data_IF_461941391123
#
_entry.id   IF_461941391123
#
_cell.length_a   1.000
_cell.length_b   1.000
_cell.length_c   1.000
_cell.angle_alpha   90.00
_cell.angle_beta   90.00
_cell.angle_gamma   90.00
#
_symmetry.space_group_name_H-M   'P 1'
#
loop_
_entity.id
_entity.type
_entity.pdbx_description
1 polymer ?
#
# COMPACT_ATOMS: atom_id res chain seq x y z
N UNK A 1 -20.50 -14.55 2.80
CA UNK A 1 -21.17 -15.96 1.60
C UNK A 1 -22.34 -15.46 0.45
N UNK A 2 -22.18 -14.49 0.67
CA UNK A 2 -23.90 -13.97 -0.40
C UNK A 2 -23.96 -14.51 -1.62
N UNK A 3 -22.72 -15.32 -2.45
CA UNK A 3 -22.64 -15.68 -3.86
C UNK A 3 -23.09 -17.16 -4.00
N UNK A 4 -23.10 -17.95 -2.88
CA UNK A 4 -23.53 -19.49 -2.43
C UNK A 4 -24.69 -19.23 -2.48
N UNK A 5 -25.19 -20.29 -3.63
CA UNK A 5 -26.64 -20.70 -3.65
C UNK A 5 -27.08 -22.14 -3.07
N UNK A 6 -28.17 -22.17 -2.72
CA UNK A 6 -28.40 -23.75 -1.85
C UNK A 6 -29.93 -23.69 -1.21
N UNK A 7 -30.06 -25.13 -0.85
CA UNK A 7 -31.17 -25.39 -0.36
C UNK A 7 -31.20 -26.60 0.83
N UNK A 8 -31.83 -25.97 1.76
CA UNK A 8 -31.80 -26.35 2.91
C UNK A 8 -33.28 -26.63 3.31
N UNK A 9 -33.58 -27.96 3.99
CA UNK A 9 -34.63 -28.83 4.39
C UNK A 9 -34.57 -28.79 6.18
N UNK A 10 -35.19 -28.62 6.45
CA UNK A 10 -35.26 -28.86 8.21
C UNK A 10 -36.38 -28.57 8.62
N UNK A 11 -37.07 -30.11 9.17
CA UNK A 11 -38.32 -30.34 9.72
C UNK A 11 -38.50 -28.92 11.32
N UNK A 12 -36.96 -28.79 11.78
CA UNK A 12 -37.01 -28.02 13.20
C UNK A 12 -37.33 -26.33 12.93
N UNK A 13 -37.72 -25.90 11.75
CA UNK A 13 -37.94 -24.76 11.49
C UNK A 13 -39.50 -24.06 11.72
N UNK A 14 -39.22 -23.11 12.44
CA UNK A 14 -40.77 -23.08 12.56
C UNK A 14 -41.60 -22.23 11.46
N UNK A 15 -42.59 -22.33 11.03
CA UNK A 15 -43.13 -21.91 9.88
C UNK A 15 -43.87 -20.58 10.19
N UNK A 16 -43.57 -19.48 9.48
CA UNK A 16 -44.18 -18.07 10.03
C UNK A 16 -45.63 -18.38 9.11
N UNK A 17 -46.80 -17.95 10.17
CA UNK A 17 -48.16 -17.59 8.98
C UNK A 17 -47.86 -17.12 7.98
N UNK A 18 -47.16 -15.96 8.31
CA UNK A 18 -47.13 -15.54 6.74
C UNK A 18 -46.21 -15.39 5.49
N UNK A 19 -45.89 -16.68 5.91
CA UNK A 19 -44.54 -17.44 4.72
C UNK A 19 -43.72 -16.32 4.23
N UNK A 20 -43.34 -15.21 4.20
CA UNK A 20 -42.68 -14.11 3.66
C UNK A 20 -41.31 -13.96 4.39
N UNK A 21 -40.94 -14.18 5.60
CA UNK A 21 -39.90 -14.08 6.28
C UNK A 21 -39.53 -15.06 6.80
N UNK A 22 -38.38 -15.96 6.66
CA UNK A 22 -37.68 -17.00 8.04
C UNK A 22 -37.71 -15.76 9.60
N UNK A 23 -38.15 -16.26 10.42
CA UNK A 23 -37.80 -15.59 11.85
C UNK A 23 -36.50 -15.33 12.52
N UNK A 24 -35.92 -15.02 12.53
CA UNK A 24 -34.32 -14.98 13.43
C UNK A 24 -34.95 -16.24 14.48
N UNK A 25 -34.64 -17.34 14.51
CA UNK A 25 -34.58 -18.25 15.59
C UNK A 25 -32.93 -18.81 16.01
N UNK A 26 -32.92 -19.23 17.38
CA UNK A 26 -31.18 -19.85 17.57
C UNK A 26 -31.35 -21.11 16.91
N UNK A 27 -32.21 -21.80 15.55
CA UNK A 27 -32.08 -23.13 15.10
C UNK A 27 -31.56 -22.46 13.51
N UNK A 28 -32.05 -21.37 13.15
CA UNK A 28 -31.54 -20.59 12.01
C UNK A 28 -30.29 -20.19 12.04
N UNK A 29 -30.02 -19.44 13.03
CA UNK A 29 -28.52 -19.33 13.67
C UNK A 29 -27.66 -20.44 13.56
N UNK A 30 -27.90 -21.50 14.59
CA UNK A 30 -26.69 -22.56 13.99
C UNK A 30 -26.96 -23.55 12.71
N UNK A 31 -28.02 -23.20 12.04
CA UNK A 31 -27.67 -23.75 10.62
C UNK A 31 -27.11 -22.68 9.90
N UNK A 32 -27.31 -21.46 10.15
CA UNK A 32 -26.41 -20.43 8.99
C UNK A 32 -25.07 -20.75 9.68
N UNK A 33 -24.33 -20.88 10.86
CA UNK A 33 -22.98 -21.14 11.04
C UNK A 33 -22.83 -22.41 10.63
N UNK A 34 -23.30 -23.39 10.65
CA UNK A 34 -22.88 -25.08 10.17
C UNK A 34 -22.79 -24.70 8.89
N UNK A 35 -23.25 -24.17 7.98
CA UNK A 35 -23.52 -24.05 6.54
C UNK A 35 -22.16 -23.42 6.23
N UNK A 36 -22.05 -22.24 6.91
CA UNK A 36 -20.67 -20.94 6.33
C UNK A 36 -19.53 -21.82 6.66
N UNK A 37 -19.59 -22.55 7.68
CA UNK A 37 -18.28 -23.34 8.36
C UNK A 37 -18.19 -24.89 7.22
N UNK A 38 -19.04 -24.87 6.97
CA UNK A 38 -18.66 -26.50 5.96
C UNK A 38 -18.46 -25.75 4.64
N UNK A 39 -18.83 -24.73 4.21
CA UNK A 39 -18.78 -24.44 2.63
C UNK A 39 -17.34 -23.62 2.99
N UNK A 40 -16.90 -23.02 4.01
CA UNK A 40 -15.57 -22.35 4.09
C UNK A 40 -14.22 -23.76 4.19
N UNK A 41 -15.12 -25.12 5.13
CA UNK A 41 -13.86 -26.08 4.85
C UNK A 41 -13.99 -26.42 3.42
N UNK A 42 -15.09 -26.69 2.73
CA UNK A 42 -15.37 -27.57 1.01
C UNK A 42 -13.97 -26.41 0.30
N UNK A 43 -14.27 -25.15 0.85
CA UNK A 43 -13.26 -24.55 -0.13
C UNK A 43 -11.71 -24.21 0.27
N UNK A 44 -11.42 -24.90 1.46
CA UNK A 44 -9.79 -24.94 1.88
C UNK A 44 -9.28 -26.54 1.20
N UNK A 45 -10.40 -27.41 1.33
CA UNK A 45 -9.71 -28.78 0.62
C UNK A 45 -9.89 -28.59 -0.86
N UNK A 46 -10.65 -27.61 -1.67
CA UNK A 46 -10.89 -27.33 -2.75
C UNK A 46 -9.39 -26.13 -3.09
N UNK A 47 -8.74 -25.18 -2.53
CA UNK A 47 -7.52 -24.65 -2.45
C UNK A 47 -6.18 -25.41 -2.46
N UNK A 48 -6.33 -26.62 -1.15
CA UNK A 48 -5.19 -27.72 -1.40
C UNK A 48 -5.08 -28.67 -2.33
N UNK A 49 -6.58 -29.14 -3.21
CA UNK A 49 -6.65 -30.43 -4.12
C UNK A 49 -6.47 -29.71 -5.41
N UNK A 50 -7.35 -28.59 -5.57
CA UNK A 50 -7.32 -28.07 -6.98
C UNK A 50 -7.22 -26.85 -7.05
N UNK A 51 -5.70 -26.76 -7.00
CA UNK A 51 -5.93 -24.67 -6.94
C UNK A 51 -6.27 -24.05 -8.33
N UNK A 52 -5.65 -24.69 -9.88
CA UNK A 52 -6.60 -23.71 -10.17
C UNK A 52 -7.71 -23.54 -10.69
N UNK A 53 -8.09 -25.07 -9.73
CA UNK A 53 -9.81 -24.15 -9.88
C UNK A 53 -10.42 -23.50 -8.72
N UNK A 54 -9.73 -23.58 -7.42
CA UNK A 54 -9.93 -22.12 -6.73
C UNK A 54 -9.31 -20.94 -7.10
N UNK A 55 -8.75 -21.15 -8.06
CA UNK A 55 -8.44 -19.39 -8.08
C UNK A 55 -9.37 -18.72 -9.72
N UNK A 56 -9.99 -19.93 -10.25
CA UNK A 56 -11.23 -19.53 -11.04
C UNK A 56 -12.33 -18.72 -10.20
N UNK A 57 -12.60 -19.35 -8.99
CA UNK A 57 -13.47 -19.12 -7.86
C UNK A 57 -12.62 -17.31 -7.13
N UNK A 58 -11.88 -17.86 -6.85
CA UNK A 58 -11.07 -16.61 -6.39
C UNK A 58 -11.65 -15.17 -7.59
N UNK A 59 -10.82 -15.93 -8.45
CA UNK A 59 -11.13 -14.31 -9.71
C UNK A 59 -12.40 -13.91 -9.76
N UNK A 60 -13.77 -14.90 -9.44
CA UNK A 60 -15.10 -14.31 -9.53
C UNK A 60 -15.31 -13.53 -8.10
N UNK A 61 -14.85 -14.33 -7.12
CA UNK A 61 -15.48 -13.93 -5.54
C UNK A 61 -14.83 -13.69 -4.38
N UNK A 62 -13.46 -13.27 -4.74
CA UNK A 62 -12.29 -13.34 -4.07
C UNK A 62 -12.55 -11.60 -3.12
N UNK A 63 -12.64 -10.54 -3.80
CA UNK A 63 -13.24 -9.54 -3.21
C UNK A 63 -14.53 -9.99 -2.43
N UNK A 64 -15.49 -10.47 -2.52
CA UNK A 64 -16.31 -10.48 -1.68
C UNK A 64 -16.46 -11.79 -0.46
N UNK A 65 -15.21 -12.47 -0.52
CA UNK A 65 -14.56 -13.46 0.87
C UNK A 65 -13.66 -12.48 0.63
N UNK A 66 -13.43 -11.54 1.14
CA UNK A 66 -12.20 -10.88 1.70
C UNK A 66 -13.26 -9.13 2.10
N UNK A 67 -14.41 -8.83 2.30
CA UNK A 67 -15.27 -8.23 2.59
C UNK A 67 -15.68 -9.00 3.96
N UNK A 68 -15.50 -10.64 4.18
CA UNK A 68 -15.75 -11.64 5.14
C UNK A 68 -14.83 -10.82 6.38
N UNK A 69 -13.76 -10.76 5.67
CA UNK A 69 -12.36 -10.83 6.56
C UNK A 69 -12.94 -9.33 7.55
N UNK A 70 -13.30 -8.24 7.16
CA UNK A 70 -13.51 -7.26 7.66
C UNK A 70 -14.97 -7.15 8.77
N UNK A 71 -15.98 -8.34 8.24
CA UNK A 71 -17.20 -8.08 8.78
C UNK A 71 -17.21 -9.13 9.53
N UNK A 72 -16.95 -10.47 9.59
CA UNK A 72 -16.94 -12.07 10.33
C UNK A 72 -15.43 -12.10 11.25
N UNK A 73 -14.84 -11.39 12.71
CA UNK A 73 -14.03 -11.61 13.25
C UNK A 73 -14.08 -12.89 13.55
N UNK A 74 -14.99 -13.68 14.10
CA UNK A 74 -14.91 -15.30 14.54
C UNK A 74 -14.46 -16.00 12.96
N UNK A 75 -14.52 -15.50 11.94
CA UNK A 75 -13.86 -16.48 11.02
C UNK A 75 -12.58 -15.49 10.01
N UNK A 76 -12.34 -14.95 10.55
CA UNK A 76 -11.25 -14.17 10.08
C UNK A 76 -10.04 -14.64 9.51
N UNK A 77 -9.17 -15.89 10.59
CA UNK A 77 -8.33 -16.27 10.52
C UNK A 77 -8.35 -17.35 8.94
N UNK A 78 -9.76 -17.95 9.39
CA UNK A 78 -10.10 -19.07 7.99
C UNK A 78 -10.60 -18.21 6.76
N UNK A 79 -10.88 -16.90 6.84
CA UNK A 79 -11.22 -16.50 5.33
C UNK A 79 -9.40 -15.66 5.33
N UNK A 80 -8.85 -15.41 5.76
CA UNK A 80 -7.17 -15.21 5.80
C UNK A 80 -6.64 -16.20 4.66
N UNK A 81 -6.70 -17.41 5.61
CA UNK A 81 -6.02 -18.75 4.83
C UNK A 81 -6.64 -19.09 4.10
N UNK A 82 -7.90 -18.83 3.22
CA UNK A 82 -8.28 -19.01 2.01
C UNK A 82 -8.05 -18.05 0.59
N UNK A 83 -7.52 -16.65 1.29
CA UNK A 83 -7.54 -15.40 0.65
C UNK A 83 -6.11 -15.80 -0.70
N UNK A 84 -6.20 -14.76 -1.46
CA UNK A 84 -5.08 -15.04 -2.67
C UNK A 84 -4.91 -13.41 -2.77
N UNK A 85 -3.41 -13.38 -2.91
CA UNK A 85 -3.34 -12.20 -3.20
C UNK A 85 -2.05 -11.80 -4.49
N UNK A 86 -1.93 -10.92 -4.90
CA UNK A 86 -0.94 -10.69 -6.08
C UNK A 86 0.35 -10.21 -5.28
N UNK A 87 1.36 -10.27 -5.64
CA UNK A 87 2.52 -10.24 -4.89
C UNK A 87 3.44 -9.43 -5.84
N UNK A 88 4.81 -8.77 -4.69
CA UNK A 88 5.98 -8.34 -5.99
C UNK A 88 7.09 -9.67 -6.77
N UNK A 89 6.76 -10.85 -5.81
CA UNK A 89 7.26 -12.24 -6.32
C UNK A 89 5.92 -13.10 -6.85
N UNK A 90 5.12 -12.60 -7.04
CA UNK A 90 4.08 -13.56 -8.15
C UNK A 90 2.61 -12.13 -8.63
N UNK A 91 3.32 -11.62 -9.68
CA UNK A 91 2.70 -10.38 -9.98
C UNK A 91 0.92 -11.22 -10.61
N UNK A 92 1.85 -12.04 -11.77
CA UNK A 92 0.81 -12.73 -12.66
C UNK A 92 -0.18 -13.90 -12.33
N UNK A 93 0.70 -14.51 -10.91
CA UNK A 93 -0.10 -15.82 -10.37
C UNK A 93 -1.06 -15.04 -8.93
N UNK A 94 -1.91 -16.09 -8.32
CA UNK A 94 -1.94 -16.05 -7.30
C UNK A 94 -1.33 -17.09 -6.32
N UNK A 95 -1.28 -15.71 -4.75
CA UNK A 95 -0.41 -16.56 -3.89
C UNK A 95 -1.10 -16.42 -2.55
N UNK A 96 -0.91 -17.13 -1.55
CA UNK A 96 -1.74 -17.90 -0.67
C UNK A 96 -0.63 -17.00 0.52
N UNK A 97 -1.19 -16.99 1.61
CA UNK A 97 -0.58 -16.07 3.13
C UNK A 97 0.54 -17.53 3.47
N UNK A 98 -0.04 -18.30 3.11
CA UNK A 98 0.62 -19.45 3.86
C UNK A 98 2.51 -19.54 2.80
N UNK A 99 1.98 -19.60 2.08
CA UNK A 99 3.28 -19.34 0.50
C UNK A 99 4.10 -18.24 1.07
N UNK A 100 3.32 -16.99 1.05
CA UNK A 100 4.05 -16.02 1.46
C UNK A 100 4.90 -15.87 3.11
N UNK A 101 4.03 -16.44 3.92
CA UNK A 101 4.38 -16.56 5.30
C UNK A 101 5.49 -17.40 5.15
N UNK A 102 5.91 -18.70 4.40
CA UNK A 102 7.00 -19.46 4.31
C UNK A 102 8.40 -19.14 3.79
N UNK A 103 7.65 -17.54 2.95
CA UNK A 103 8.73 -17.19 1.98
C UNK A 103 9.66 -15.67 2.90
N UNK A 104 9.25 -15.39 4.45
CA UNK A 104 9.43 -14.43 4.90
C UNK A 104 11.16 -14.34 5.31
N UNK A 105 11.55 -12.97 5.34
CA UNK A 105 12.77 -13.14 6.43
C UNK A 105 13.25 -13.46 7.34
N UNK A 106 14.62 -13.86 8.07
CA UNK A 106 15.03 -14.38 9.40
C UNK A 106 14.39 -13.02 10.17
N UNK A 107 14.27 -11.78 10.03
CA UNK A 107 14.61 -10.49 10.58
C UNK A 107 13.36 -10.07 10.22
N UNK A 108 12.19 -10.40 9.29
CA UNK A 108 11.07 -10.25 8.95
C UNK A 108 9.61 -10.21 10.04
N UNK A 109 9.32 -9.02 10.67
CA UNK A 109 8.47 -8.53 12.07
C UNK A 109 7.17 -8.50 11.49
N UNK A 110 6.60 -8.22 9.90
CA UNK A 110 5.22 -7.99 9.35
C UNK A 110 5.21 -8.71 8.60
N UNK A 111 4.27 -8.98 8.12
CA UNK A 111 3.53 -8.80 6.31
C UNK A 111 3.73 -7.32 5.87
N UNK A 112 4.50 -7.08 4.74
CA UNK A 112 4.08 -5.89 3.93
C UNK A 112 3.36 -6.26 3.03
N UNK A 113 2.39 -4.64 2.93
CA UNK A 113 1.51 -4.41 2.15
C UNK A 113 1.87 -3.15 1.16
N UNK A 114 1.22 -2.73 0.23
CA UNK A 114 0.82 -1.82 -0.62
C UNK A 114 -0.21 -1.94 -1.20
N UNK A 115 -1.10 -0.54 -0.92
CA UNK A 115 -2.82 -0.49 -1.72
C UNK A 115 -2.78 0.57 -2.45
N UNK A 116 -3.64 0.53 -3.23
CA UNK A 116 -4.01 1.27 -4.30
C UNK A 116 -5.24 0.92 -5.24
N UNK A 117 -5.42 1.48 -6.41
CA UNK A 117 -6.11 1.59 -7.18
C UNK A 117 -5.82 0.35 -8.16
N UNK A 118 -4.80 0.04 -8.70
CA UNK A 118 -3.91 -0.12 -9.96
C UNK A 118 -3.22 -1.34 -9.67
N UNK A 119 -2.91 -2.62 -9.91
CA UNK A 119 -1.93 -3.48 -9.62
C UNK A 119 -0.75 -3.18 -10.40
N UNK A 120 -0.72 -2.59 -11.63
CA UNK A 120 0.46 -2.16 -12.44
C UNK A 120 1.44 -0.69 -12.20
N UNK A 121 0.35 0.09 -11.43
CA UNK A 121 1.08 1.24 -10.73
C UNK A 121 1.40 1.01 -9.69
N UNK A 122 1.21 -0.44 -8.89
CA UNK A 122 1.63 -1.02 -7.40
C UNK A 122 2.94 -1.04 -7.79
N UNK A 123 2.84 -2.08 -8.69
CA UNK A 123 4.15 -3.22 -9.06
C UNK A 123 5.59 -1.84 -9.58
N UNK A 124 5.51 -0.11 -9.58
CA UNK A 124 6.07 0.12 -10.52
C UNK A 124 6.80 1.08 -9.38
N UNK A 125 5.57 1.43 -7.57
CA UNK A 125 6.14 2.63 -7.07
C UNK A 125 7.33 2.40 -6.16
N UNK A 126 7.92 3.64 -6.16
CA UNK A 126 9.16 4.00 -5.31
C UNK A 126 8.71 2.87 -3.89
N UNK A 127 7.93 2.85 -3.44
CA UNK A 127 7.92 2.50 -1.82
C UNK A 127 8.37 0.64 -2.02
N UNK A 128 8.48 0.29 -2.89
CA UNK A 128 9.00 -1.02 -3.25
C UNK A 128 10.56 -1.20 -3.46
N UNK A 129 10.99 0.19 -3.59
CA UNK A 129 12.35 -0.07 -4.19
C UNK A 129 13.33 -0.63 -2.95
N UNK A 130 13.44 -0.12 -1.81
CA UNK A 130 14.26 -0.86 -0.56
C UNK A 130 13.89 -2.11 0.26
N UNK A 131 12.54 -2.57 -0.39
CA UNK A 131 12.11 -4.06 0.10
C UNK A 131 12.90 -4.82 -1.46
N UNK A 132 12.49 -4.42 -2.38
CA UNK A 132 12.89 -5.38 -3.68
C UNK A 132 14.88 -5.43 -3.37
N UNK A 133 15.53 -4.13 -3.08
CA UNK A 133 17.08 -4.12 -2.50
C UNK A 133 17.18 -5.34 -1.79
N UNK A 134 15.99 -5.71 -0.38
CA UNK A 134 16.26 -6.62 0.23
C UNK A 134 15.62 -7.94 0.36
N UNK A 135 14.97 -8.30 -1.11
CA UNK A 135 14.17 -9.35 -1.52
C UNK A 135 13.25 -9.66 -0.49
N UNK A 136 12.42 -8.69 0.17
CA UNK A 136 11.27 -9.06 0.95
C UNK A 136 10.10 -8.46 -0.41
N UNK A 137 9.83 -9.47 -0.10
CA UNK A 137 8.13 -9.75 -0.78
C UNK A 137 6.82 -8.86 -0.28
N UNK A 138 6.21 -8.19 -1.20
CA UNK A 138 5.10 -7.40 -0.20
C UNK A 138 4.12 -7.62 -1.30
N UNK A 139 2.83 -7.25 -0.01
CA UNK A 139 1.46 -7.87 -0.85
C UNK A 139 0.78 -6.44 -1.62
N UNK A 140 0.49 -6.92 -3.13
CA UNK A 140 -0.19 -5.78 -3.75
C UNK A 140 -1.57 -6.23 -4.06
N UNK A 141 -2.38 -5.09 -3.04
CA UNK A 141 -3.79 -4.66 -2.35
C UNK A 141 -4.52 -4.03 -3.28
N UNK A 142 -5.16 -4.11 -4.71
CA UNK A 142 -6.06 -3.39 -5.51
C UNK A 142 -7.35 -3.66 -5.05
N UNK A 143 -8.18 -4.40 -4.20
CA UNK A 143 -9.33 -4.42 -3.81
C UNK A 143 -9.97 -2.91 -2.94
N UNK A 144 -10.82 -1.89 -3.14
CA UNK A 144 -11.16 -1.22 -2.43
C UNK A 144 -11.22 -1.62 -0.99
N UNK A 145 -11.73 -2.78 -0.82
CA UNK A 145 -12.10 -3.61 0.82
C UNK A 145 -11.18 -3.63 1.47
N UNK A 146 -9.42 -4.12 0.45
CA UNK A 146 -8.67 -4.26 1.56
C UNK A 146 -7.99 -3.20 2.16
N UNK A 147 -7.97 -2.27 2.12
CA UNK A 147 -8.00 -0.91 2.75
C UNK A 147 -8.41 -0.63 4.54
N UNK A 148 -9.71 -1.49 4.02
CA UNK A 148 -10.44 -1.31 5.25
C UNK A 148 -9.93 -2.93 6.60
N UNK A 149 -9.92 -4.10 5.55
CA UNK A 149 -9.70 -4.88 7.05
C UNK A 149 -8.18 -5.18 7.04
N UNK A 150 -6.94 -4.66 6.01
CA UNK A 150 -5.71 -4.63 6.58
C UNK A 150 -5.61 -3.37 8.30
N UNK A 151 -6.41 -2.76 8.29
CA UNK A 151 -6.23 -1.24 9.30
C UNK A 151 -6.95 -1.99 10.46
N UNK A 152 -7.87 -3.02 10.40
CA UNK A 152 -8.52 -3.74 11.44
C UNK A 152 -7.72 -3.99 12.10
N UNK A 153 -6.30 -4.11 12.24
CA UNK A 153 -5.51 -5.21 13.25
C UNK A 153 -5.37 -6.24 12.96
N UNK A 154 -5.94 -7.13 11.50
CA UNK A 154 -5.65 -8.09 11.37
C UNK A 154 -4.16 -8.99 11.44
N UNK A 155 -4.17 -9.63 11.84
CA UNK A 155 -2.59 -10.37 11.94
C UNK A 155 -2.68 -11.92 11.00
N UNK A 156 -1.75 -12.76 10.83
CA UNK A 156 -1.60 -13.84 10.03
C UNK A 156 -0.37 -14.45 10.45
N UNK A 157 -0.54 -15.69 10.98
CA UNK A 157 0.74 -16.69 11.68
C UNK A 157 1.28 -15.74 12.42
N UNK A 158 0.39 -15.06 13.22
CA UNK A 158 1.30 -14.08 14.30
C UNK A 158 2.15 -12.68 13.74
N UNK A 159 2.05 -12.45 12.83
CA UNK A 159 2.41 -11.57 11.80
C UNK A 159 1.62 -10.19 11.62
N UNK A 160 1.33 -9.28 11.87
CA UNK A 160 0.79 -8.25 11.41
C UNK A 160 0.99 -7.63 10.03
N UNK A 161 -0.11 -7.19 9.59
CA UNK A 161 0.03 -6.36 8.39
C UNK A 161 0.44 -5.08 8.11
N UNK A 162 1.41 -4.53 7.51
CA UNK A 162 1.95 -2.79 7.71
C UNK A 162 2.04 -2.65 6.32
N UNK A 163 1.84 -1.60 6.21
CA UNK A 163 1.70 -0.56 4.90
C UNK A 163 3.26 -0.27 4.67
N UNK A 164 3.67 -0.11 3.87
CA UNK A 164 5.13 -0.10 3.07
C UNK A 164 5.13 1.85 3.25
N UNK A 165 3.69 2.13 3.20
CA UNK A 165 3.59 3.82 2.91
C UNK A 165 3.70 4.25 3.69
N UNK A 166 3.99 3.63 5.35
CA UNK A 166 4.07 4.09 6.55
C UNK A 166 5.63 4.05 6.67
N UNK A 167 6.12 4.85 7.87
CA UNK A 167 7.74 4.98 8.40
C UNK A 167 7.84 3.15 7.95
N UNK A 168 9.28 3.03 7.59
CA UNK A 168 10.08 2.42 7.54
C UNK A 168 11.05 1.40 8.67
N UNK A 169 10.82 1.63 10.07
CA UNK A 169 10.91 1.65 11.05
C UNK A 169 11.73 0.18 11.06
N UNK A 170 11.32 -1.03 10.51
CA UNK A 170 11.57 -2.08 10.35
C UNK A 170 12.38 -2.84 9.70
N UNK A 171 12.82 -2.28 8.42
CA UNK A 171 12.85 -2.32 7.37
C UNK A 171 14.62 -2.02 7.25
N UNK A 172 15.42 -1.24 8.02
CA UNK A 172 16.41 -1.30 8.26
C UNK A 172 17.65 -2.63 9.02
N UNK A 173 16.16 -3.41 9.47
CA UNK A 173 16.97 -4.69 10.58
C UNK A 173 17.15 -5.98 9.23
N UNK A 174 16.58 -5.52 8.06
CA UNK A 174 16.77 -6.81 6.80
C UNK A 174 18.24 -6.11 6.15
N UNK A 175 18.88 -6.73 5.98
CA UNK A 175 19.94 -6.15 4.90
C UNK A 175 19.83 -6.34 3.34
N UNK A 176 20.37 -5.72 3.19
CA UNK A 176 20.35 -5.40 1.48
C UNK A 176 21.03 -6.85 0.69
N UNK A 177 20.54 -7.22 -0.14
CA UNK A 177 21.12 -8.51 -1.26
C UNK A 177 22.37 -8.35 -1.81
N UNK A 178 22.66 -6.84 -2.03
CA UNK A 178 23.71 -6.64 -2.51
C UNK A 178 24.44 -5.58 -1.65
N UNK A 179 25.43 -5.90 -0.87
CA UNK A 179 26.20 -5.23 -0.12
C UNK A 179 27.34 -3.86 -0.55
N UNK A 180 27.32 -4.55 -2.04
CA UNK A 180 28.19 -3.15 -2.78
C UNK A 180 27.53 -2.05 -2.79
N UNK A 181 26.26 -2.47 -3.50
CA UNK A 181 24.79 -1.60 -3.16
C UNK A 181 24.74 -0.41 -1.68
N UNK A 182 25.37 -0.65 -0.34
CA UNK A 182 24.95 0.05 0.55
C UNK A 182 25.40 1.50 0.47
N UNK A 183 24.24 2.63 0.23
CA UNK A 183 24.78 3.51 0.39
C UNK A 183 25.53 4.04 1.26
N UNK A 184 26.44 4.98 1.66
CA UNK A 184 27.57 5.71 2.49
C UNK A 184 26.68 5.91 3.59
N UNK A 185 26.66 5.78 5.29
CA UNK A 185 25.44 6.34 5.82
C UNK A 185 25.96 7.92 6.49
N UNK A 186 26.77 8.37 5.47
CA UNK A 186 26.43 9.70 5.83
C UNK A 186 26.33 10.75 5.04
N UNK A 187 25.10 11.48 5.39
CA UNK A 187 24.62 12.35 4.34
C UNK A 187 24.87 13.57 4.46
N UNK A 188 25.77 13.85 3.35
CA UNK A 188 26.04 15.15 3.19
C UNK A 188 25.66 16.10 3.47
N UNK A 189 26.40 17.29 4.25
CA UNK A 189 25.48 18.52 4.95
C UNK A 189 25.21 19.75 4.03
N UNK A 190 25.98 19.19 2.52
CA UNK A 190 24.78 20.36 1.46
C UNK A 190 23.30 19.59 1.20
N UNK A 191 23.39 18.44 1.31
CA UNK A 191 21.82 17.47 1.71
C UNK A 191 21.42 17.96 2.36
N UNK A 192 21.55 17.93 3.49
CA UNK A 192 20.91 17.89 4.68
C UNK A 192 20.27 19.84 4.60
N UNK A 193 21.15 20.47 4.87
CA UNK A 193 20.94 22.03 4.08
C UNK A 193 20.03 22.01 3.06
N UNK A 194 19.98 21.36 2.22
CA UNK A 194 19.13 21.45 1.25
C UNK A 194 17.39 21.26 0.99
N UNK A 195 17.62 19.69 2.12
CA UNK A 195 16.12 19.01 2.61
C UNK A 195 15.45 20.05 3.45
N UNK A 196 16.34 20.81 4.45
CA UNK A 196 15.76 22.33 5.28
C UNK A 196 14.95 23.01 4.30
N UNK A 197 15.80 23.32 3.47
CA UNK A 197 15.43 24.41 1.95
C UNK A 197 13.93 23.85 1.94
N UNK A 198 13.78 22.84 1.08
CA UNK A 198 12.68 22.37 0.53
C UNK A 198 11.47 22.49 1.74
N UNK A 199 11.86 21.66 2.90
CA UNK A 199 10.78 21.75 4.07
C UNK A 199 10.37 23.85 4.43
N UNK A 200 10.68 24.67 4.27
CA UNK A 200 10.83 25.67 4.85
C UNK A 200 10.20 26.51 3.23
N UNK A 201 10.48 25.69 2.11
CA UNK A 201 9.53 26.43 0.58
C UNK A 201 8.28 25.65 0.72
N UNK A 202 8.57 24.42 0.73
CA UNK A 202 6.66 24.20 0.90
C UNK A 202 6.04 24.11 1.58
N UNK A 203 6.43 24.41 3.35
CA UNK A 203 5.50 24.67 3.74
C UNK A 203 4.38 24.28 4.61
N UNK A 204 3.14 24.45 4.48
CA UNK A 204 2.20 23.60 4.63
C UNK A 204 1.54 22.59 4.06
N UNK A 205 2.28 22.45 2.53
CA UNK A 205 2.15 21.16 1.67
C UNK A 205 2.54 19.89 2.07
N UNK A 206 3.37 20.25 3.11
CA UNK A 206 4.13 18.89 3.53
C UNK A 206 4.29 18.87 5.14
N UNK A 207 3.70 17.68 5.77
CA UNK A 207 3.81 18.04 7.31
C UNK A 207 5.99 17.84 7.95
N UNK A 208 6.20 17.00 6.72
CA UNK A 208 7.90 17.31 7.13
C UNK A 208 8.62 16.93 5.58
N UNK A 209 9.86 17.26 5.79
CA UNK A 209 10.52 16.44 4.40
C UNK A 209 11.77 16.08 4.95
N UNK A 210 12.66 14.55 5.00
CA UNK A 210 12.98 14.26 5.37
C UNK A 210 14.14 13.52 4.70
N UNK A 211 15.27 12.77 4.73
CA UNK A 211 16.26 11.66 3.95
C UNK A 211 15.25 10.26 3.77
N UNK A 212 15.37 9.95 2.44
CA UNK A 212 14.90 8.28 2.40
C UNK A 212 15.72 7.71 2.85
N UNK A 213 15.93 6.47 4.00
CA UNK A 213 16.45 4.79 3.46
C UNK A 213 15.67 3.89 2.77
N UNK A 214 14.78 4.33 2.39
CA UNK A 214 14.13 3.23 1.32
C UNK A 214 14.18 3.55 -0.48
N UNK A 215 14.11 4.40 -0.74
CA UNK A 215 14.68 5.08 -2.01
C UNK A 215 16.31 4.60 -2.75
N UNK A 216 15.95 3.89 -3.44
CA UNK A 216 17.18 3.62 -4.44
C UNK A 216 17.52 4.30 -5.68
N UNK A 217 16.53 4.49 -6.17
CA UNK A 217 16.45 4.71 -7.88
C UNK A 217 15.81 6.19 -7.58
N UNK A 218 14.75 6.38 -7.26
CA UNK A 218 14.01 7.74 -7.53
C UNK A 218 14.46 8.54 -6.70
N UNK A 219 13.87 9.79 -6.76
CA UNK A 219 14.32 11.08 -5.81
C UNK A 219 13.73 11.26 -4.94
N UNK A 220 12.19 10.92 -5.18
CA UNK A 220 11.65 11.93 -3.98
C UNK A 220 10.23 10.36 -3.53
N UNK A 221 9.78 10.83 -2.58
CA UNK A 221 8.35 9.58 -2.38
C UNK A 221 7.44 10.63 -1.69
N UNK A 222 6.15 10.07 -1.71
CA UNK A 222 5.15 10.49 -0.35
C UNK A 222 4.97 9.20 0.36
N UNK A 223 4.82 9.62 2.07
CA UNK A 223 4.33 8.73 3.17
C UNK A 223 3.46 9.42 3.56
N UNK A 224 2.49 8.48 4.55
CA UNK A 224 1.80 8.74 5.47
C UNK A 224 2.32 8.81 6.52
N UNK A 225 1.73 10.29 7.53
CA UNK A 225 2.53 10.74 8.87
C UNK A 225 2.15 8.92 9.78
N UNK A 226 3.17 8.99 10.51
CA UNK A 226 2.95 7.80 11.52
C UNK A 226 1.75 7.68 12.26
N UNK A 227 1.32 8.82 12.86
CA UNK A 227 -0.28 8.74 13.33
C UNK A 227 -1.44 9.10 12.28
N UNK A 228 -1.98 7.75 11.63
CA UNK A 228 -2.89 8.12 10.73
C UNK A 228 -3.27 6.72 9.95
N UNK A 229 -4.28 7.21 8.99
CA UNK A 229 -4.77 6.21 8.40
C UNK A 229 -3.75 6.59 6.75
N UNK A 230 -3.21 5.17 6.33
CA UNK A 230 -2.74 4.87 5.44
C UNK A 230 -3.08 5.10 4.00
N UNK A 231 -2.67 6.01 3.49
CA UNK A 231 -2.76 6.69 2.03
C UNK A 231 -3.91 6.56 1.40
N UNK A 232 -4.05 5.29 1.27
CA UNK A 232 -5.24 4.49 0.00
C UNK A 232 -6.25 4.76 0.64
N UNK A 233 -6.08 4.24 2.33
CA UNK A 233 -7.19 4.39 2.87
C UNK A 233 -7.95 6.21 3.04
N UNK A 234 -7.18 7.12 3.43
CA UNK A 234 -7.47 8.24 3.08
C UNK A 234 -7.87 8.90 2.09
N UNK A 235 -7.59 8.28 0.86
CA UNK A 235 -8.18 8.84 -0.73
C UNK A 235 -9.58 8.22 -0.57
N UNK A 236 -9.71 7.33 -0.19
CA UNK A 236 -11.22 6.61 -0.08
C UNK A 236 -12.00 7.27 0.47
N UNK A 237 -11.47 7.60 1.74
CA UNK A 237 -12.82 8.24 3.31
C UNK A 237 -12.71 9.71 2.27
N UNK A 238 -11.71 10.30 1.83
CA UNK A 238 -11.85 12.07 1.39
C UNK A 238 -12.67 11.47 0.03
N UNK A 239 -12.70 10.83 -0.60
CA UNK A 239 -13.33 10.69 -2.38
C UNK A 239 -15.03 10.39 -1.31
N UNK A 240 -15.03 9.68 -0.43
CA UNK A 240 -16.54 9.76 0.07
C UNK A 240 -17.33 10.91 1.11
N UNK A 241 -16.33 11.38 1.19
CA UNK A 241 -16.72 12.41 1.93
C UNK A 241 -16.60 12.46 3.12
N UNK A 242 -16.03 11.52 3.83
CA UNK A 242 -15.65 10.84 5.31
C UNK A 242 -14.85 11.92 5.93
N UNK A 243 -14.08 12.08 5.42
CA UNK A 243 -12.53 13.28 6.09
C UNK A 243 -12.98 14.22 5.81
N UNK A 244 -12.65 15.26 6.75
CA UNK A 244 -13.08 16.76 6.75
C UNK A 244 -11.69 17.56 5.84
N UNK A 245 -10.76 16.63 6.44
CA UNK A 245 -9.61 17.07 5.81
C UNK A 245 -7.93 16.11 5.65
N UNK A 246 -7.39 15.77 4.79
CA UNK A 246 -6.39 14.85 4.32
C UNK A 246 -5.21 15.65 5.47
N UNK A 247 -4.60 13.95 5.71
CA UNK A 247 -3.71 14.19 6.69
C UNK A 247 -2.13 15.07 5.57
N UNK A 248 -1.16 15.88 6.37
CA UNK A 248 -0.53 16.65 5.46
C UNK A 248 0.93 15.39 5.14
N UNK A 249 1.34 15.19 4.25
CA UNK A 249 2.00 14.05 3.74
C UNK A 249 3.93 14.23 4.17
N UNK A 250 4.31 13.29 4.52
CA UNK A 250 5.58 13.33 4.57
C UNK A 250 6.55 13.28 3.20
N UNK A 251 7.09 14.07 2.73
CA UNK A 251 8.13 14.09 1.37
C UNK A 251 9.31 13.35 2.22
N UNK A 252 9.63 12.16 1.49
CA UNK A 252 11.39 11.24 1.44
C UNK A 252 11.80 12.16 0.40
N UNK A 253 13.05 11.99 0.40
CA UNK A 253 13.91 12.68 -0.60
C UNK A 253 15.17 11.43 -0.35
N UNK A 254 15.54 10.87 -1.67
CA UNK A 254 16.93 10.26 -1.74
C UNK A 254 18.44 11.17 -1.10
N UNK A 255 18.82 10.87 -0.65
CA UNK A 255 20.19 11.55 -0.51
C UNK A 255 21.00 11.38 -1.47
N UNK A 256 21.03 10.00 -1.67
CA UNK A 256 22.10 9.72 -2.30
C UNK A 256 22.03 10.19 -4.11
N UNK A 257 20.80 10.49 -4.22
CA UNK A 257 20.15 10.52 -6.24
C UNK A 257 21.03 12.04 -6.11
N UNK A 258 21.36 11.40 -7.88
CA UNK A 258 22.31 12.33 -8.78
C UNK A 258 21.53 13.79 -8.86
N UNK A 259 20.40 13.51 -9.17
CA UNK A 259 19.86 15.10 -9.26
C UNK A 259 19.85 15.81 -7.67
N UNK A 260 19.46 15.37 -6.73
CA UNK A 260 19.54 15.93 -5.26
C UNK A 260 20.62 16.44 -5.23
N UNK A 261 21.61 15.24 -5.22
CA UNK A 261 22.98 16.27 -4.77
C UNK A 261 23.28 16.86 -5.54
N UNK A 262 23.06 17.24 -6.95
CA UNK A 262 23.62 18.58 -7.96
C UNK A 262 22.79 19.91 -8.02
N UNK A 263 21.25 19.76 -6.79
CA UNK A 263 20.70 20.85 -6.62
C UNK A 263 21.10 20.56 -4.85
N UNK A 264 21.58 20.18 -4.19
CA UNK A 264 22.76 21.03 -3.12
C UNK A 264 23.68 21.37 -3.42
N UNK A 265 24.23 20.71 -4.14
CA UNK A 265 25.45 21.63 -4.80
C UNK A 265 25.01 23.42 -5.51
N UNK A 266 24.12 23.66 -5.32
CA UNK A 266 23.74 24.66 -6.09
C UNK A 266 24.23 26.13 -5.03
N UNK A 267 24.77 27.40 -5.78
CA UNK A 267 24.78 28.45 -4.88
C UNK A 267 23.39 28.96 -4.48
N UNK A 268 23.51 29.88 -3.68
CA UNK A 268 23.06 30.96 -3.29
C UNK A 268 21.91 31.93 -4.42
N UNK A 269 22.83 31.96 -5.54
CA UNK A 269 21.94 32.86 -6.66
C UNK A 269 20.72 32.21 -7.25
N UNK A 270 21.28 30.63 -7.36
CA UNK A 270 20.10 29.48 -7.96
C UNK A 270 18.58 29.68 -6.62
N UNK A 271 18.45 30.66 -5.92
CA UNK A 271 17.29 30.21 -4.88
C UNK A 271 15.86 29.94 -5.96
N UNK A 272 15.63 30.97 -6.89
CA UNK A 272 14.50 30.57 -7.31
C UNK A 272 14.37 29.34 -8.00
N UNK A 273 15.46 29.02 -8.82
CA UNK A 273 15.57 27.60 -9.31
C UNK A 273 15.78 26.62 -8.17
N UNK A 274 15.79 26.47 -7.15
CA UNK A 274 15.82 25.24 -5.86
C UNK A 274 14.41 25.70 -5.44
N UNK A 275 13.56 27.11 -5.50
CA UNK A 275 11.67 26.78 -5.35
C UNK A 275 11.56 25.92 -6.08
N UNK A 276 11.56 26.49 -7.26
CA UNK A 276 10.55 25.62 -8.71
C UNK A 276 11.09 24.36 -8.59
N UNK A 277 12.40 23.54 -8.18
CA UNK A 277 12.57 22.53 -8.40
C UNK A 277 11.96 22.02 -7.43
N UNK A 278 11.65 22.79 -6.22
CA UNK A 278 11.61 21.98 -4.82
C UNK A 278 9.92 21.68 -4.79
N UNK A 279 8.59 22.51 -5.49
CA UNK A 279 7.70 22.23 -5.95
C UNK A 279 7.83 21.23 -6.71
N UNK A 280 8.24 21.11 -8.11
CA UNK A 280 8.30 19.63 -9.12
C UNK A 280 8.72 18.77 -8.43
N UNK A 281 9.47 18.40 -7.33
CA UNK A 281 10.13 17.39 -6.56
C UNK A 281 8.52 16.86 -6.05
N UNK A 282 8.20 17.73 -5.38
CA UNK A 282 6.34 17.78 -4.82
C UNK A 282 5.60 16.78 -5.90
N UNK A 283 5.30 17.68 -6.45
CA UNK A 283 4.61 17.33 -7.93
C UNK A 283 4.77 15.97 -8.13
N UNK A 284 6.18 15.68 -8.68
CA UNK A 284 6.49 14.51 -9.20
C UNK A 284 6.22 13.04 -8.16
N UNK A 285 6.38 13.16 -6.94
CA UNK A 285 6.20 12.46 -6.05
C UNK A 285 4.51 12.04 -5.48
N UNK A 286 3.90 13.67 -5.54
CA UNK A 286 1.93 13.30 -6.15
C UNK A 286 1.83 12.31 -6.99
N UNK A 287 2.72 12.51 -8.47
CA UNK A 287 2.16 11.54 -9.46
C UNK A 287 2.59 10.14 -9.20
N UNK A 288 3.91 9.97 -8.93
CA UNK A 288 3.94 8.98 -8.41
C UNK A 288 2.98 7.89 -7.78
N UNK A 289 2.55 8.80 -6.43
CA UNK A 289 1.57 8.13 -5.42
C UNK A 289 0.30 8.33 -6.21
N UNK A 290 -0.17 8.42 -7.44
CA UNK A 290 -1.04 8.57 -8.05
C UNK A 290 -2.10 9.52 -8.11
N UNK A 291 -1.47 10.73 -7.61
CA UNK A 291 -2.32 12.06 -7.10
C UNK A 291 -2.08 13.00 -8.68
N UNK A 292 -2.78 14.24 -8.76
CA UNK A 292 -2.29 15.03 -10.03
C UNK A 292 -1.54 15.92 -8.79
N UNK A 293 -0.60 16.98 -9.75
CA UNK A 293 -0.44 18.19 -9.29
C UNK A 293 -1.78 19.08 -8.72
N UNK A 294 -1.39 19.71 -7.48
CA UNK A 294 -2.15 20.64 -6.74
C UNK A 294 -2.60 21.85 -7.85
N UNK A 295 -1.72 22.12 -8.46
CA UNK A 295 -1.91 23.69 -9.18
C UNK A 295 -1.34 22.85 -10.82
N UNK A 296 -1.46 22.67 -11.67
CA UNK A 296 -1.24 21.80 -13.33
C UNK A 296 -1.17 23.26 -13.88
N UNK A 297 -1.15 24.05 -13.64
CA UNK A 297 -0.68 25.58 -14.33
C UNK A 297 0.83 25.84 -14.22
N UNK A 298 0.72 25.68 -12.74
CA UNK A 298 1.85 25.99 -11.92
C UNK A 298 3.28 25.04 -12.30
N UNK A 299 2.77 23.86 -11.90
CA UNK A 299 3.49 23.12 -12.68
C UNK A 299 4.44 23.27 -13.72
N UNK A 300 3.16 23.02 -15.15
CA UNK A 300 3.36 23.66 -16.40
C UNK A 300 4.70 24.60 -16.45
N UNK A 301 4.49 25.84 -15.94
CA UNK A 301 5.30 26.98 -15.48
C UNK A 301 6.92 26.84 -15.35
N UNK A 302 6.76 25.65 -14.06
CA UNK A 302 7.96 25.35 -13.27
C UNK A 302 8.65 24.60 -14.32
N UNK A 303 8.14 23.58 -14.93
CA UNK A 303 9.01 22.74 -15.72
C UNK A 303 9.62 23.31 -16.96
N UNK A 304 8.58 24.05 -17.57
CA UNK A 304 8.93 25.26 -18.72
C UNK A 304 10.54 26.17 -17.88
N UNK A 305 10.35 26.32 -17.04
CA UNK A 305 11.41 26.87 -16.50
C UNK A 305 12.80 26.23 -16.50
N UNK A 306 12.99 25.19 -15.67
CA UNK A 306 13.99 24.38 -15.69
C UNK A 306 14.79 23.87 -16.81
N UNK A 307 13.57 23.60 -17.75
CA UNK A 307 14.23 22.92 -19.14
C UNK A 307 14.78 24.10 -19.76
N UNK A 308 13.91 25.06 -19.61
CA UNK A 308 14.54 26.32 -20.40
C UNK A 308 16.19 26.75 -19.77
N UNK A 309 16.14 26.13 -18.62
CA UNK A 309 17.30 27.00 -18.40
C UNK A 309 18.71 25.72 -18.59
N UNK A 310 17.97 24.28 -18.24
CA UNK A 310 19.13 23.59 -18.76
C UNK A 310 19.45 23.44 -20.10
N UNK A 311 18.27 23.95 -21.13
CA UNK A 311 18.85 24.12 -22.85
C UNK A 311 20.02 25.01 -23.16
N UNK A 312 19.70 26.34 -21.94
CA UNK A 312 20.82 27.67 -22.27
C UNK A 312 22.30 26.97 -21.80
N UNK A 313 21.98 26.44 -20.48
CA UNK A 313 23.62 25.93 -19.76
C UNK A 313 24.27 24.78 -20.47
N UNK A 314 23.15 24.46 -21.84
CA UNK A 314 24.04 23.30 -22.44
C UNK A 314 24.65 23.78 -23.72
N UNK A 315 24.30 25.01 -23.93
CA UNK A 315 24.79 25.94 -25.01
C UNK A 315 26.56 26.56 -24.78
N UNK A 316 27.15 26.14 -23.50
CA UNK A 316 28.25 26.68 -23.50
C UNK A 316 29.10 25.36 -22.89
#
# INVERSE_FOLDING_TARGET
LRFVRGLIDSADLPLNVSREMIQESPIFTAIQKGVTSRILSELGKLAASAPEAYAKIWDNFGAVLKEGIYEDFERRDALLALSRFKTTASVNDWRSLKDYAASLKESQTAIYYIAGDNIARLEVSPHLEGFRARGVEVLLLADPIDSFWVSSGASFDGKPFKSITHGSADLALIPLLDTNSKPSCEIDQSVTAFLSFIKAELGDAVSDVRASDRLMDSAVCLIAPESGPDRQLEKLLAGAGRLKAAAKPVLEVNPHHSLIKALASLGDDDHSFKQDVAHLLLDEARILDGDRPENPRKFGDRLAHVLRRSLLSARV
#
